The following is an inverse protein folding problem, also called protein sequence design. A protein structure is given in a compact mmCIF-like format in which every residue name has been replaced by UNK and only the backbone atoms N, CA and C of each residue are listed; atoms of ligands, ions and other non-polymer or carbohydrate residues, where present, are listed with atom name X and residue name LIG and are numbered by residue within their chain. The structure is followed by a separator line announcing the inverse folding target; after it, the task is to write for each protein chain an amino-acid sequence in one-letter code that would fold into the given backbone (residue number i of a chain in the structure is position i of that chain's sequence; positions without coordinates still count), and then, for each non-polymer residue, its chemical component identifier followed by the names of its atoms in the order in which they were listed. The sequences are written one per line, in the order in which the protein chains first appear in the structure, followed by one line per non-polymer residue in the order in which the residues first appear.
data_IF_174928816786
#
_entry.id   IF_174928816786
#
_cell.length_a   1.000
_cell.length_b   1.000
_cell.length_c   1.000
_cell.angle_alpha   90.00
_cell.angle_beta   90.00
_cell.angle_gamma   90.00
#
_symmetry.space_group_name_H-M   'P 1'
#
loop_
_entity.id
_entity.type
_entity.pdbx_description
1 polymer ?
#
# COMPACT_ATOMS: atom_id res chain seq x y z
N UNK A 1 19.71 -7.47 16.01
CA UNK A 1 18.98 -7.41 16.79
C UNK A 1 17.46 -7.70 16.35
N UNK A 2 17.19 -8.41 16.44
CA UNK A 2 15.83 -8.92 16.16
C UNK A 2 14.89 -7.80 17.49
N UNK A 3 13.92 -7.65 16.49
CA UNK A 3 12.87 -6.75 17.84
C UNK A 3 12.20 -7.92 18.30
N UNK A 4 11.98 -8.17 19.86
CA UNK A 4 10.84 -8.89 20.02
C UNK A 4 9.66 -7.98 19.99
N UNK A 5 8.64 -8.94 20.40
CA UNK A 5 7.00 -8.65 20.79
C UNK A 5 7.03 -8.29 22.39
N UNK A 6 8.01 -8.16 22.89
CA UNK A 6 8.35 -8.17 24.41
C UNK A 6 8.87 -6.91 24.79
N UNK A 7 9.81 -6.69 23.57
CA UNK A 7 11.09 -5.17 23.28
C UNK A 7 10.17 -4.04 22.95
N UNK A 8 8.72 -4.50 21.99
CA UNK A 8 8.17 -3.26 21.60
C UNK A 8 7.13 -2.92 22.44
N UNK A 9 6.71 -3.90 23.35
CA UNK A 9 5.77 -3.28 24.73
C UNK A 9 6.42 -2.21 25.55
N UNK A 10 8.05 -3.28 25.78
CA UNK A 10 8.62 -2.24 26.98
C UNK A 10 8.91 -1.17 26.39
N UNK A 11 9.47 -0.90 25.09
CA UNK A 11 10.02 0.49 24.83
C UNK A 11 8.58 1.15 23.89
N UNK A 12 7.46 0.86 24.00
CA UNK A 12 6.34 1.78 23.77
C UNK A 12 5.94 2.15 25.42
N UNK A 13 5.75 1.28 26.39
CA UNK A 13 5.35 1.78 27.88
C UNK A 13 6.44 3.05 28.18
N UNK A 14 7.55 3.05 28.02
CA UNK A 14 8.89 3.99 28.10
C UNK A 14 8.92 5.31 27.19
N UNK A 15 7.17 5.36 26.09
CA UNK A 15 7.60 6.73 25.31
C UNK A 15 7.77 6.21 24.33
N UNK A 16 8.37 5.46 23.48
CA UNK A 16 8.10 5.28 22.15
C UNK A 16 7.54 5.75 20.99
N UNK A 17 7.29 6.41 19.84
CA UNK A 17 6.21 6.59 19.34
C UNK A 17 5.90 5.27 18.71
N UNK A 18 6.59 4.42 17.59
CA UNK A 18 6.63 3.31 16.77
C UNK A 18 8.16 2.42 16.97
N UNK A 19 8.06 1.31 16.12
CA UNK A 19 9.09 0.36 16.20
C UNK A 19 9.83 0.27 14.77
N UNK A 20 10.64 0.08 14.31
CA UNK A 20 10.97 -0.61 13.25
C UNK A 20 12.54 -1.55 13.10
N UNK A 21 11.92 -3.38 12.94
CA UNK A 21 13.18 -4.42 12.85
C UNK A 21 13.91 -4.34 11.82
N UNK A 22 14.57 -4.68 12.01
CA UNK A 22 16.25 -4.81 10.93
C UNK A 22 16.09 -6.22 10.01
N UNK A 23 16.23 -6.10 8.53
CA UNK A 23 16.99 -5.44 8.03
C UNK A 23 16.21 -3.99 7.92
N UNK A 24 16.75 -2.61 7.85
CA UNK A 24 15.53 -1.54 8.15
C UNK A 24 15.59 -1.43 6.53
N UNK A 25 14.23 -1.43 6.67
CA UNK A 25 13.29 -1.33 5.27
C UNK A 25 12.95 0.09 5.08
N UNK A 26 13.62 0.99 4.47
CA UNK A 26 13.21 2.20 4.00
C UNK A 26 12.13 2.89 3.64
N UNK A 27 11.16 2.52 2.93
CA UNK A 27 10.00 3.01 2.77
C UNK A 27 9.06 2.62 4.05
N UNK A 28 8.87 1.43 4.69
CA UNK A 28 8.52 1.82 5.92
C UNK A 28 9.38 2.41 7.12
N UNK A 29 10.67 2.88 6.98
CA UNK A 29 11.00 3.80 7.82
C UNK A 29 10.58 5.42 6.97
N UNK A 30 10.49 5.63 6.33
CA UNK A 30 10.44 7.00 5.71
C UNK A 30 8.42 7.47 5.85
N UNK A 31 7.54 6.11 5.60
CA UNK A 31 6.47 5.91 6.31
C UNK A 31 5.94 6.49 7.40
N UNK A 32 7.02 5.65 8.59
CA UNK A 32 6.83 5.49 10.10
C UNK A 32 7.41 7.24 10.63
N UNK A 33 8.34 7.78 9.89
CA UNK A 33 8.79 9.20 10.03
C UNK A 33 7.60 10.41 10.01
N UNK A 34 7.37 10.11 8.46
CA UNK A 34 6.30 11.13 8.13
C UNK A 34 4.96 10.86 8.80
N UNK A 35 4.42 9.77 9.01
CA UNK A 35 2.98 9.53 10.35
C UNK A 35 2.86 10.41 11.42
N UNK A 36 4.73 10.38 12.07
CA UNK A 36 4.78 10.92 12.96
C UNK A 36 5.27 12.18 13.21
N UNK A 37 5.71 12.50 12.36
CA UNK A 37 6.22 14.03 11.83
C UNK A 37 4.60 14.90 11.83
N UNK A 38 3.77 14.27 11.10
CA UNK A 38 2.57 15.11 10.62
C UNK A 38 1.52 14.86 11.50
N UNK A 39 1.72 13.87 12.78
CA UNK A 39 1.27 14.23 13.61
C UNK A 39 1.39 15.14 15.23
N UNK A 40 3.08 15.36 14.84
CA UNK A 40 3.35 16.51 15.52
C UNK A 40 3.04 17.62 15.35
N UNK A 41 3.03 17.75 13.72
CA UNK A 41 2.43 19.07 12.86
C UNK A 41 1.31 19.47 12.68
N UNK A 42 0.35 18.29 13.11
CA UNK A 42 -1.14 18.69 13.50
C UNK A 42 -1.81 19.72 14.44
N UNK A 43 -0.42 19.87 15.71
CA UNK A 43 -0.62 20.59 16.56
C UNK A 43 -0.04 22.17 16.11
N UNK A 44 0.57 22.80 15.06
CA UNK A 44 1.29 23.61 14.39
C UNK A 44 0.61 23.92 13.02
N UNK A 45 -0.59 24.17 12.96
CA UNK A 45 -0.64 24.78 12.17
C UNK A 45 -0.44 26.55 11.36
N UNK A 46 0.61 27.19 10.66
CA UNK A 46 1.08 27.50 10.22
C UNK A 46 2.17 28.05 8.86
N UNK A 47 1.93 28.26 7.73
CA UNK A 47 2.91 28.92 7.06
C UNK A 47 4.21 27.45 6.03
N UNK A 48 3.81 27.41 4.65
CA UNK A 48 5.05 27.36 3.78
C UNK A 48 6.58 27.08 4.21
N UNK A 49 7.07 26.38 3.52
CA UNK A 49 7.79 26.32 2.06
C UNK A 49 7.60 24.77 1.85
N UNK A 50 6.90 24.46 0.15
CA UNK A 50 7.62 23.57 -0.60
C UNK A 50 8.97 23.45 -1.00
N UNK A 51 9.59 22.34 -0.57
CA UNK A 51 10.96 21.84 -0.96
C UNK A 51 10.24 20.58 -0.93
N UNK A 52 9.33 19.94 -2.45
CA UNK A 52 8.97 18.66 -2.88
C UNK A 52 10.80 17.61 -2.66
N UNK A 53 10.70 17.23 -1.55
CA UNK A 53 11.33 15.69 -1.91
C UNK A 53 10.40 14.75 -2.36
N UNK A 54 10.20 13.79 -3.05
CA UNK A 54 9.19 13.30 -3.61
C UNK A 54 8.82 12.34 -2.27
N UNK A 55 7.14 12.56 -2.45
CA UNK A 55 6.14 12.04 -1.31
C UNK A 55 6.69 9.98 -2.25
N UNK A 56 7.26 9.11 -1.60
CA UNK A 56 7.19 8.04 -1.75
C UNK A 56 5.83 7.78 -2.25
N UNK A 57 6.51 7.38 -3.71
CA UNK A 57 5.29 6.74 -4.70
C UNK A 57 5.41 5.49 -4.33
N UNK A 58 4.05 4.42 -4.26
CA UNK A 58 3.40 3.42 -4.39
C UNK A 58 3.48 2.98 -5.70
N UNK A 59 3.77 3.65 -6.56
CA UNK A 59 4.19 3.15 -8.17
C UNK A 59 5.42 3.10 -8.44
N UNK A 60 5.48 2.55 -9.73
CA UNK A 60 6.76 2.35 -10.61
C UNK A 60 6.30 2.28 -11.67
N UNK A 61 6.38 2.75 -13.13
CA UNK A 61 5.98 2.55 -13.97
C UNK A 61 7.10 2.13 -15.51
N UNK A 62 8.41 1.49 -14.51
CA UNK A 62 9.11 1.13 -15.73
C UNK A 62 8.63 -0.32 -16.19
N UNK A 63 8.41 -0.98 -15.24
CA UNK A 63 7.62 -2.57 -15.92
C UNK A 63 6.66 -2.35 -17.33
N UNK A 64 5.86 -1.22 -16.68
CA UNK A 64 4.50 -0.76 -17.91
C UNK A 64 5.22 -0.34 -18.72
N UNK A 65 6.02 0.87 -18.83
CA UNK A 65 6.56 1.43 -20.21
C UNK A 65 7.82 0.45 -20.59
N UNK A 66 8.13 -0.28 -20.41
CA UNK A 66 8.78 -1.70 -21.11
C UNK A 66 7.80 -2.49 -21.51
N UNK A 67 6.79 -3.20 -21.03
CA UNK A 67 5.59 -3.40 -21.75
C UNK A 67 4.95 -3.01 -22.80
N UNK A 68 4.75 -1.62 -22.55
CA UNK A 68 4.00 -0.76 -23.55
C UNK A 68 4.69 -0.46 -25.08
N UNK A 69 6.18 -0.79 -24.36
CA UNK A 69 7.16 -0.20 -25.71
C UNK A 69 7.39 1.54 -25.90
N UNK A 70 6.82 2.07 -24.03
CA UNK A 70 6.78 3.55 -24.57
C UNK A 70 5.12 4.36 -25.18
N UNK A 71 4.60 3.08 -25.37
CA UNK A 71 3.66 3.69 -26.59
C UNK A 71 2.71 4.34 -24.89
N UNK A 72 2.43 5.99 -25.34
CA UNK A 72 1.63 6.55 -24.28
C UNK A 72 0.37 5.93 -24.72
N UNK A 73 -0.72 5.87 -25.39
CA UNK A 73 -1.89 5.30 -25.88
C UNK A 73 -2.15 3.92 -24.76
N UNK A 74 -1.43 2.72 -25.42
CA UNK A 74 -1.49 2.10 -24.83
C UNK A 74 -1.15 1.85 -23.26
N UNK A 75 -0.11 3.12 -22.49
CA UNK A 75 0.08 2.95 -21.34
C UNK A 75 -1.41 3.49 -20.65
N UNK A 76 -1.86 4.64 -21.55
CA UNK A 76 -2.76 5.39 -20.82
C UNK A 76 -4.55 4.55 -20.69
N UNK A 77 -4.24 3.41 -21.23
CA UNK A 77 -5.30 2.12 -21.57
C UNK A 77 -5.39 1.58 -20.49
N UNK A 78 -3.89 0.79 -20.20
CA UNK A 78 -3.40 0.16 -18.96
C UNK A 78 -3.76 1.29 -17.72
N UNK A 79 -3.31 2.23 -17.95
CA UNK A 79 -4.00 2.51 -16.46
C UNK A 79 -5.06 3.06 -15.98
N UNK A 80 -6.00 3.46 -17.11
CA UNK A 80 -7.26 3.77 -17.00
C UNK A 80 -8.07 2.54 -17.00
N UNK A 81 -7.73 1.30 -17.30
CA UNK A 81 -8.50 -0.29 -16.79
C UNK A 81 -8.26 -0.38 -15.20
N UNK A 82 -6.98 -0.33 -15.27
CA UNK A 82 -6.55 -0.40 -13.18
C UNK A 82 -7.65 0.76 -12.31
N UNK A 83 -7.75 2.07 -12.52
CA UNK A 83 -8.27 3.05 -11.92
C UNK A 83 -9.52 2.71 -11.96
N UNK A 84 -10.24 1.79 -13.21
CA UNK A 84 -11.78 1.53 -13.00
C UNK A 84 -12.02 0.27 -12.06
N UNK A 85 -11.19 -0.29 -12.19
CA UNK A 85 -11.57 -1.96 -11.89
C UNK A 85 -11.00 -2.10 -10.06
N UNK A 86 -9.90 -1.22 -9.83
CA UNK A 86 -8.85 -1.24 -8.72
C UNK A 86 -10.02 -0.83 -7.11
N UNK A 87 -10.96 0.27 -7.09
CA UNK A 87 -11.55 0.70 -6.40
C UNK A 87 -12.80 -0.24 -6.32
N UNK A 88 -13.67 -0.74 -7.29
CA UNK A 88 -14.53 -1.87 -7.25
C UNK A 88 -13.83 -3.17 -6.25
N UNK A 89 -12.70 -3.65 -6.62
CA UNK A 89 -11.92 -4.92 -6.29
C UNK A 89 -11.77 -4.25 -4.29
N UNK A 90 -11.44 -2.89 -4.25
CA UNK A 90 -11.46 -2.49 -2.64
C UNK A 90 -12.44 -2.64 -1.93
N UNK A 91 -13.23 -2.15 -2.39
CA UNK A 91 -14.61 -2.29 -1.96
C UNK A 91 -15.39 -3.19 -1.60
N UNK A 92 -15.17 -4.08 -2.21
CA UNK A 92 -15.58 -6.13 -2.30
C UNK A 92 -14.39 -6.12 -1.38
N UNK A 93 -13.51 -6.51 -0.96
CA UNK A 93 -12.62 -6.77 0.07
C UNK A 93 -13.07 -5.73 1.24
N UNK A 94 -13.19 -4.91 1.38
CA UNK A 94 -13.58 -4.30 2.81
C UNK A 94 -14.71 -4.75 2.85
N UNK A 95 -15.97 -5.23 2.11
CA UNK A 95 -16.97 -5.17 2.23
C UNK A 95 -17.35 -7.22 2.56
N UNK A 96 -16.44 -8.02 2.09
CA UNK A 96 -16.32 -9.39 2.21
C UNK A 96 -15.68 -9.50 3.80
N UNK A 97 -14.63 -8.54 4.26
CA UNK A 97 -14.24 -8.66 5.33
C UNK A 97 -14.72 -8.20 6.60
N UNK A 98 -16.25 -7.03 6.49
CA UNK A 98 -16.38 -6.91 7.57
C UNK A 98 -17.63 -7.53 7.94
N UNK A 99 -17.87 -8.36 6.22
CA UNK A 99 -18.98 -9.16 6.50
C UNK A 99 -18.74 -10.73 6.91
N UNK A 100 -17.60 -11.11 7.23
CA UNK A 100 -16.66 -12.66 7.72
C UNK A 100 -16.77 -13.55 5.97
N UNK A 101 -17.15 -12.56 4.84
CA UNK A 101 -17.15 -13.56 3.80
C UNK A 101 -15.68 -13.73 3.12
N UNK A 102 -14.98 -15.01 3.65
CA UNK A 102 -13.78 -14.86 3.76
C UNK A 102 -13.20 -15.48 1.82
N UNK A 103 -14.76 -16.10 1.37
CA UNK A 103 -14.17 -16.58 0.11
C UNK A 103 -14.20 -15.47 -0.94
N UNK A 104 -15.23 -14.41 -0.46
CA UNK A 104 -15.18 -13.36 -1.74
C UNK A 104 -13.91 -12.17 -1.44
N UNK A 105 -13.69 -12.36 -0.09
CA UNK A 105 -12.14 -11.65 0.56
C UNK A 105 -10.82 -12.46 -0.28
N UNK A 106 -11.05 -13.41 -0.23
CA UNK A 106 -9.77 -14.46 -0.91
C UNK A 106 -9.95 -14.12 -2.27
N UNK A 107 -10.82 -13.92 -3.10
CA UNK A 107 -11.66 -13.74 -4.68
C UNK A 107 -10.81 -12.35 -4.88
N UNK A 108 -11.29 -11.57 -3.99
CA UNK A 108 -10.71 -10.00 -4.51
C UNK A 108 -9.26 -9.71 -3.84
N UNK A 109 -8.58 -10.32 -3.23
CA UNK A 109 -7.17 -10.05 -3.06
C UNK A 109 -6.69 -10.42 -4.02
N UNK A 110 -6.81 -12.33 -4.94
CA UNK A 110 -6.74 -12.95 -5.74
C UNK A 110 -6.22 -11.77 -7.14
N UNK A 111 -7.56 -11.43 -7.42
CA UNK A 111 -7.32 -10.33 -8.36
C UNK A 111 -6.33 -9.11 -8.55
N UNK A 112 -6.45 -8.78 -6.93
CA UNK A 112 -5.50 -7.71 -6.89
C UNK A 112 -3.85 -8.05 -7.48
N UNK A 113 -3.18 -9.32 -7.01
CA UNK A 113 -1.96 -9.24 -7.08
C UNK A 113 -1.36 -9.13 -8.63
N UNK A 114 -1.99 -9.97 -9.65
CA UNK A 114 -1.49 -9.55 -10.73
C UNK A 114 -0.97 -8.00 -11.45
N UNK A 115 -2.03 -7.08 -10.43
CA UNK A 115 -1.86 -5.89 -11.24
C UNK A 115 -0.49 -5.24 -10.49
N UNK A 116 -0.18 -5.71 -9.51
CA UNK A 116 0.79 -4.66 -8.48
C UNK A 116 2.27 -5.00 -9.24
N UNK A 117 2.63 -5.55 -10.06
CA UNK A 117 3.99 -6.00 -10.57
C UNK A 117 3.30 -4.87 -12.20
N UNK A 118 2.64 -4.70 -12.63
CA UNK A 118 2.20 -4.07 -13.65
C UNK A 118 2.17 -2.68 -13.25
N UNK A 119 1.66 -2.16 -12.04
CA UNK A 119 1.99 -0.96 -12.07
C UNK A 119 3.03 -0.58 -10.92
N UNK A 120 4.22 -1.74 -10.66
CA UNK A 120 5.54 -1.31 -10.02
C UNK A 120 4.99 -1.12 -8.91
N UNK A 121 3.71 -1.51 -8.17
CA UNK A 121 3.63 -1.63 -6.79
C UNK A 121 4.86 -2.50 -5.82
N UNK A 122 5.15 -2.19 -4.90
CA UNK A 122 6.40 -3.54 -4.05
C UNK A 122 6.05 -4.60 -4.09
N UNK A 123 7.02 -5.34 -4.10
CA UNK A 123 6.74 -6.94 -3.36
C UNK A 123 6.59 -6.83 -2.43
N UNK A 124 6.83 -6.22 -1.59
CA UNK A 124 6.33 -6.15 0.24
C UNK A 124 4.74 -6.44 0.24
N UNK A 125 4.28 -5.72 -0.27
CA UNK A 125 2.88 -5.70 -0.68
C UNK A 125 1.84 -6.46 -1.70
N UNK A 126 2.22 -7.25 -2.66
CA UNK A 126 2.40 -8.18 -3.04
C UNK A 126 2.29 -9.87 -1.84
N UNK A 127 3.46 -9.63 -1.43
CA UNK A 127 3.84 -10.41 -0.27
C UNK A 127 2.95 -10.75 0.73
N UNK A 128 2.80 -9.35 1.18
CA UNK A 128 1.24 -8.90 2.24
C UNK A 128 -0.02 -9.86 1.56
N UNK A 129 -0.39 -9.37 0.21
CA UNK A 129 -1.40 -10.01 -0.26
C UNK A 129 -1.60 -11.48 0.00
N UNK A 130 -0.25 -12.00 -0.66
CA UNK A 130 -0.79 -13.72 -0.44
C UNK A 130 -0.44 -14.39 0.83
N UNK A 131 0.09 -13.06 2.21
CA UNK A 131 -0.24 -13.56 3.49
C UNK A 131 -1.98 -13.98 3.47
N UNK A 132 -2.59 -12.72 3.75
CA UNK A 132 -3.84 -12.63 3.38
C UNK A 132 -4.54 -13.91 2.68
N UNK A 133 -3.99 -14.29 2.00
CA UNK A 133 -4.58 -15.27 1.50
C UNK A 133 -4.36 -16.61 1.93
N UNK A 134 -2.77 -16.87 2.52
CA UNK A 134 -2.72 -17.99 3.46
C UNK A 134 -3.28 -18.06 4.69
N UNK A 135 -3.62 -17.12 4.99
CA UNK A 135 -4.21 -16.91 6.42
C UNK A 135 -5.52 -16.88 6.59
N UNK A 136 -6.23 -16.75 5.28
CA UNK A 136 -7.74 -17.24 4.83
C UNK A 136 -7.63 -18.88 4.69
N UNK A 137 -7.08 -19.18 3.88
CA UNK A 137 -6.49 -20.86 4.07
C UNK A 137 -6.56 -22.18 5.01
N UNK A 138 -5.56 -21.25 5.65
CA UNK A 138 -5.34 -22.03 6.97
C UNK A 138 -5.91 -21.64 8.30
N UNK A 139 -6.68 -21.14 8.36
CA UNK A 139 -7.28 -20.32 9.38
C UNK A 139 -6.65 -20.21 10.37
N UNK A 140 -5.34 -19.73 10.26
CA UNK A 140 -4.24 -18.91 11.31
C UNK A 140 -3.68 -17.73 10.74
N UNK A 141 -3.27 -17.47 12.38
CA UNK A 141 -2.87 -15.43 11.97
C UNK A 141 -4.25 -14.73 11.60
N UNK A 142 -5.55 -15.44 12.15
CA UNK A 142 -6.76 -14.40 11.60
C UNK A 142 -6.44 -12.66 12.18
N UNK A 143 -5.96 -13.24 13.77
CA UNK A 143 -5.97 -11.33 14.50
C UNK A 143 -5.22 -10.10 13.81
N UNK A 144 -4.17 -11.17 12.28
CA UNK A 144 -3.43 -10.16 11.74
C UNK A 144 -4.08 -9.90 10.08
N UNK A 145 -4.87 -10.28 10.09
CA UNK A 145 -5.91 -9.93 8.40
C UNK A 145 -6.67 -8.83 8.70
N UNK A 146 -7.05 -7.92 10.06
CA UNK A 146 -7.28 -6.91 9.93
C UNK A 146 -6.43 -5.72 9.54
N UNK A 147 -5.28 -6.13 10.09
CA UNK A 147 -4.02 -5.22 9.94
C UNK A 147 -3.29 -5.43 8.46
N UNK A 148 -3.48 -6.56 8.15
CA UNK A 148 -3.08 -6.22 6.42
C UNK A 148 -3.84 -5.75 5.79
N UNK A 149 -5.22 -6.74 5.80
CA UNK A 149 -6.87 -5.35 4.88
C UNK A 149 -6.43 -3.96 4.94
N UNK A 150 -6.25 -3.29 5.80
CA UNK A 150 -6.06 -1.99 6.06
C UNK A 150 -4.89 -1.31 5.39
N UNK A 151 -3.92 -2.62 5.49
CA UNK A 151 -2.91 -1.93 4.62
C UNK A 151 -3.25 -1.82 3.26
N UNK A 152 -2.95 -3.11 2.46
CA UNK A 152 -3.74 -2.82 0.85
C UNK A 152 -5.04 -2.42 0.70
N UNK A 153 -5.53 -1.41 1.44
CA UNK A 153 -6.72 -0.42 0.75
C UNK A 153 -5.75 0.81 1.36
N UNK A 154 -5.02 0.77 1.64
CA UNK A 154 -4.59 2.33 1.65
C UNK A 154 -3.39 2.47 0.58
N UNK A 155 -2.67 1.39 0.35
CA UNK A 155 -1.85 1.03 -0.78
C UNK A 155 -2.37 1.18 -1.72
N UNK A 156 -3.47 0.58 -2.11
CA UNK A 156 -4.13 0.57 -3.84
C UNK A 156 -5.40 1.97 -3.51
N UNK A 157 -5.80 2.71 -2.70
CA UNK A 157 -5.75 3.98 -2.78
C UNK A 157 -4.72 5.06 -3.18
N UNK A 158 -4.00 4.87 -2.61
CA UNK A 158 -2.73 5.84 -2.83
C UNK A 158 -1.93 5.70 -4.22
N UNK A 159 -2.10 4.19 -4.91
CA UNK A 159 -1.86 3.72 -5.77
C UNK A 159 -2.86 4.37 -7.10
N UNK A 160 -3.96 4.53 -6.87
CA UNK A 160 -5.04 5.16 -7.12
C UNK A 160 -4.82 6.47 -8.25
N UNK A 161 -4.13 7.11 -6.72
CA UNK A 161 -4.05 9.01 -6.90
C UNK A 161 -2.84 8.67 -7.44
N UNK A 162 -1.97 8.62 -7.48
CA UNK A 162 -0.09 8.75 -7.92
C UNK A 162 -0.72 8.30 -10.23
N UNK A 163 -1.47 6.87 -9.74
CA UNK A 163 -1.36 6.78 -11.69
C UNK A 163 -2.50 7.53 -11.86
N UNK A 164 -3.58 8.23 -11.48
CA UNK A 164 -4.67 9.68 -11.84
C UNK A 164 -3.51 10.55 -12.58
N UNK A 165 -2.44 11.19 -11.46
CA UNK A 165 -1.79 11.75 -11.84
C UNK A 165 -0.66 11.62 -13.33
N UNK A 166 -0.77 10.38 -13.40
CA UNK A 166 0.61 10.47 -14.54
C UNK A 166 -0.51 9.96 -15.47
N UNK A 167 -1.86 9.56 -15.62
CA UNK A 167 -2.46 8.92 -16.55
C UNK A 167 -2.35 11.05 -17.36
N UNK A 168 -2.73 12.02 -16.72
CA UNK A 168 -3.18 13.24 -17.06
C UNK A 168 -1.88 13.77 -17.31
N UNK A 169 -0.49 13.35 -16.81
CA UNK A 169 0.61 14.30 -17.78
C UNK A 169 0.81 12.93 -19.16
N UNK A 170 0.21 11.39 -19.56
CA UNK A 170 0.28 11.01 -20.66
C UNK A 170 -0.55 11.50 -21.43
N UNK A 171 -1.93 11.73 -20.97
CA UNK A 171 -2.99 12.92 -22.07
C UNK A 171 -1.92 14.31 -22.61
N UNK A 172 -1.54 14.52 -21.80
CA UNK A 172 -0.65 16.28 -22.35
C UNK A 172 0.43 16.06 -23.48
#
# INVERSE_FOLDING_TARGET
ADVTTVDVERCKSLGMNDYISKPVDERILYSKIMRSARKANLANKNKMIETAHPVNKFINLEYLNKRTKSNPALMAEMISLYLDQTPTLVSEMKKSFQAKDWKTLQGAVHKMIPSFSIMGISKDFEEMAKNVQKYLSTKQQEDEIPALVSQLENVLNQACVELKEELEIIKK
#
